data_IF_351740636691
#
_entry.id   IF_351740636691
#
_cell.length_a   1.000
_cell.length_b   1.000
_cell.length_c   1.000
_cell.angle_alpha   90.00
_cell.angle_beta   90.00
_cell.angle_gamma   90.00
#
_symmetry.space_group_name_H-M   'P 1'
#
loop_
_entity.id
_entity.type
_entity.pdbx_description
1 polymer ?
#
# COMPACT_ATOMS: atom_id res chain seq x y z
N UNK A 1 -19.19 -0.64 -2.34
CA UNK A 1 -18.09 -0.07 -1.26
C UNK A 1 -18.16 1.59 -1.43
N UNK A 2 -17.72 2.09 -2.79
CA UNK A 2 -17.74 3.40 -3.40
C UNK A 2 -19.20 3.97 -2.93
N UNK A 3 -20.19 3.11 -3.30
CA UNK A 3 -21.36 3.50 -2.84
C UNK A 3 -21.69 3.66 -1.45
N UNK A 4 -20.90 2.96 -0.68
CA UNK A 4 -21.26 2.80 0.88
C UNK A 4 -20.23 4.64 1.54
N UNK A 5 -20.04 4.97 0.52
CA UNK A 5 -19.15 6.63 1.10
C UNK A 5 -17.64 6.28 1.44
N UNK A 6 -17.19 5.23 1.02
CA UNK A 6 -15.85 4.31 1.37
C UNK A 6 -14.63 5.20 0.69
N UNK A 7 -13.95 5.61 0.69
CA UNK A 7 -12.85 6.46 -0.27
C UNK A 7 -11.86 5.27 -0.66
N UNK A 8 -11.18 4.82 -2.16
CA UNK A 8 -10.42 3.48 -2.11
C UNK A 8 -9.17 4.12 -2.08
N UNK A 9 -8.36 3.83 -1.32
CA UNK A 9 -7.15 4.44 -1.69
C UNK A 9 -6.08 3.60 -1.84
N UNK A 10 -5.06 3.57 -3.09
CA UNK A 10 -4.21 2.26 -3.75
C UNK A 10 -3.08 3.28 -2.90
N UNK A 11 -2.50 1.70 -2.75
CA UNK A 11 -0.33 1.87 -2.36
C UNK A 11 0.33 1.10 -2.84
N UNK A 12 1.15 1.88 -3.39
CA UNK A 12 2.93 0.44 -3.77
C UNK A 12 3.78 0.76 -3.15
N UNK A 13 4.56 -0.06 -3.28
CA UNK A 13 6.31 0.28 -2.35
C UNK A 13 7.15 -0.22 -3.28
N UNK A 14 8.33 -0.04 -3.58
CA UNK A 14 9.44 -0.93 -3.60
C UNK A 14 10.79 -0.52 -2.71
N UNK A 15 11.05 -1.79 -2.42
CA UNK A 15 12.57 -1.88 -1.97
C UNK A 15 13.54 -1.30 -1.94
N UNK A 16 14.52 -1.24 -0.93
CA UNK A 16 15.81 -0.64 -1.39
C UNK A 16 16.51 -1.57 -1.03
N UNK A 17 17.25 -1.05 -2.82
CA UNK A 17 18.13 -2.03 -3.25
C UNK A 17 18.69 -1.41 -4.73
N UNK A 18 19.58 -2.41 -5.07
CA UNK A 18 20.66 -1.68 -6.28
C UNK A 18 19.76 -1.64 -8.01
N UNK A 19 18.63 -1.73 -7.76
CA UNK A 19 17.47 -1.44 -8.76
C UNK A 19 17.45 0.15 -9.54
N UNK A 20 18.03 -0.30 -10.25
CA UNK A 20 18.48 1.52 -11.04
C UNK A 20 17.06 2.25 -11.17
N UNK A 21 17.11 3.11 -10.65
CA UNK A 21 15.85 4.26 -10.53
C UNK A 21 14.89 4.10 -11.45
N UNK A 22 15.38 4.50 -13.16
CA UNK A 22 14.24 4.12 -14.04
C UNK A 22 13.36 2.70 -13.99
N UNK A 23 14.02 1.24 -13.81
CA UNK A 23 13.07 0.64 -13.30
C UNK A 23 12.44 0.46 -12.46
N UNK A 24 12.91 1.14 -11.26
CA UNK A 24 11.90 1.57 -9.93
C UNK A 24 10.76 2.47 -10.24
N UNK A 25 10.85 3.20 -11.05
CA UNK A 25 10.05 4.12 -12.04
C UNK A 25 9.08 3.29 -12.58
N UNK A 26 9.25 2.94 -13.73
CA UNK A 26 8.85 1.90 -14.09
C UNK A 26 7.89 1.07 -13.89
N UNK A 27 8.43 0.35 -12.75
CA UNK A 27 7.98 -0.69 -12.31
C UNK A 27 6.65 0.30 -11.21
N UNK A 28 6.99 0.77 -10.74
CA UNK A 28 5.62 1.51 -9.43
C UNK A 28 4.68 1.93 -10.74
N UNK A 29 4.93 2.55 -11.84
CA UNK A 29 3.87 3.17 -12.51
C UNK A 29 3.33 2.03 -13.12
N UNK A 30 4.02 0.85 -13.81
CA UNK A 30 3.29 -0.48 -13.76
C UNK A 30 1.90 -0.66 -12.39
N UNK A 31 2.78 -0.67 -11.25
CA UNK A 31 1.40 -0.91 -9.98
C UNK A 31 0.60 0.33 -9.89
N UNK A 32 0.82 1.11 -10.15
CA UNK A 32 -0.10 2.49 -10.43
C UNK A 32 -1.09 2.25 -11.14
N UNK A 33 -0.75 2.16 -12.44
CA UNK A 33 -1.80 1.31 -13.75
C UNK A 33 -2.64 0.45 -13.39
N UNK A 34 -2.28 -0.79 -12.28
CA UNK A 34 -3.31 -1.68 -11.98
C UNK A 34 -4.03 -1.37 -11.18
N UNK A 35 -3.73 -0.85 -10.02
CA UNK A 35 -4.40 -0.56 -8.89
C UNK A 35 -5.43 0.94 -9.52
N UNK A 36 -5.26 1.67 -10.43
CA UNK A 36 -6.06 2.44 -11.01
C UNK A 36 -7.16 1.37 -11.86
N UNK A 37 -6.36 0.78 -13.04
CA UNK A 37 -7.60 -0.11 -13.70
C UNK A 37 -8.66 -1.32 -12.86
N UNK A 38 -8.03 -1.60 -11.83
CA UNK A 38 -8.35 -3.05 -11.94
C UNK A 38 -9.04 -2.88 -10.45
N UNK A 39 -8.39 -2.11 -9.41
CA UNK A 39 -9.07 -1.99 -7.63
C UNK A 39 -9.81 -0.56 -7.77
N UNK A 40 -10.19 -0.48 -8.72
CA UNK A 40 -11.12 1.22 -9.18
C UNK A 40 -10.76 2.60 -8.20
N UNK A 41 -9.22 2.28 -7.92
CA UNK A 41 -8.77 3.58 -7.21
C UNK A 41 -8.88 4.95 -7.04
N UNK A 42 -9.32 5.84 -6.15
CA UNK A 42 -9.45 7.06 -6.28
C UNK A 42 -8.30 7.78 -5.98
N UNK A 43 -7.20 7.32 -5.61
CA UNK A 43 -6.15 8.20 -5.32
C UNK A 43 -5.03 6.94 -5.45
N UNK A 44 -3.56 6.88 -5.57
CA UNK A 44 -3.05 6.35 -5.63
C UNK A 44 -1.71 7.24 -4.52
N UNK A 45 -0.97 6.68 -3.53
CA UNK A 45 0.17 6.55 -2.76
C UNK A 45 1.11 5.92 -2.91
N UNK A 46 2.31 6.11 -3.39
CA UNK A 46 3.57 5.39 -3.22
C UNK A 46 4.78 5.24 -2.23
N UNK A 47 5.82 4.33 -2.32
CA UNK A 47 7.18 4.29 -1.31
C UNK A 47 7.98 4.09 -2.21
N UNK A 48 9.14 4.69 -3.27
CA UNK A 48 9.83 4.21 -4.04
C UNK A 48 11.42 3.41 -3.60
N UNK A 49 11.75 3.70 -2.12
CA UNK A 49 12.62 3.28 -1.81
C UNK A 49 12.39 2.93 -0.16
N UNK A 50 11.55 1.81 0.23
CA UNK A 50 11.76 1.96 1.62
C UNK A 50 11.80 0.25 1.80
N UNK A 51 11.87 -0.26 3.10
CA UNK A 51 11.38 -2.06 3.97
C UNK A 51 9.83 -2.07 3.46
N UNK A 52 9.91 -3.51 3.30
CA UNK A 52 8.30 -3.72 3.83
C UNK A 52 8.16 -3.59 5.60
N UNK A 53 9.08 -4.16 6.31
CA UNK A 53 9.37 -4.05 7.84
C UNK A 53 9.70 -2.36 8.20
N UNK A 54 9.50 -1.41 7.53
CA UNK A 54 9.78 -0.07 7.98
C UNK A 54 8.22 0.46 8.74
N UNK A 55 8.46 1.00 9.85
CA UNK A 55 6.70 1.56 9.99
C UNK A 55 6.62 2.76 8.75
N UNK A 56 5.33 2.92 8.75
CA UNK A 56 4.88 4.08 7.92
C UNK A 56 5.17 5.69 8.32
N UNK A 57 5.40 5.55 9.20
CA UNK A 57 5.55 6.84 9.71
C UNK A 57 7.11 7.50 9.59
N UNK A 58 7.83 6.19 9.21
CA UNK A 58 9.11 6.22 8.68
C UNK A 58 9.42 5.51 7.33
N UNK A 59 8.62 5.89 6.68
CA UNK A 59 9.22 6.28 5.09
C UNK A 59 8.62 7.11 4.59
N UNK A 60 9.43 7.85 3.69
CA UNK A 60 9.45 8.07 2.95
C UNK A 60 9.92 9.82 4.08
N UNK A 61 10.02 10.01 5.03
CA UNK A 61 10.85 11.08 5.68
C UNK A 61 11.41 12.14 5.25
N UNK A 62 12.80 11.35 4.23
CA UNK A 62 13.37 12.17 3.26
C UNK A 62 12.92 12.28 1.82
N UNK A 63 12.26 13.22 1.17
CA UNK A 63 11.66 13.23 0.47
C UNK A 63 12.30 12.79 -1.21
N UNK A 64 12.29 12.11 -1.63
CA UNK A 64 13.23 11.34 -3.33
C UNK A 64 12.40 12.53 -4.12
N UNK A 65 12.63 13.94 -4.19
CA UNK A 65 11.60 14.56 -5.23
C UNK A 65 11.93 13.91 -6.80
N UNK A 66 12.92 14.07 -6.92
CA UNK A 66 13.55 13.53 -8.31
C UNK A 66 12.72 12.31 -9.02
N UNK A 67 13.00 11.25 -8.13
CA UNK A 67 12.18 9.86 -8.24
C UNK A 67 10.22 10.21 -8.56
N UNK A 68 10.14 11.12 -7.26
CA UNK A 68 8.73 11.18 -7.53
C UNK A 68 8.00 11.81 -8.47
N UNK A 69 9.38 12.93 -9.18
CA UNK A 69 8.69 13.87 -10.07
C UNK A 69 8.45 13.18 -11.67
N UNK A 70 8.69 11.85 -11.54
CA UNK A 70 8.67 11.09 -13.34
C UNK A 70 7.76 10.02 -12.09
N UNK A 71 7.22 9.30 -11.24
CA UNK A 71 6.02 8.54 -10.96
C UNK A 71 4.74 8.97 -10.76
N UNK A 72 3.22 8.57 -11.48
CA UNK A 72 2.56 9.21 -11.66
C UNK A 72 1.47 8.68 -10.44
N UNK A 73 1.50 9.38 -9.04
CA UNK A 73 1.28 9.03 -8.01
C UNK A 73 0.55 10.03 -7.70
N UNK A 74 -0.32 10.18 -6.64
CA UNK A 74 -0.98 11.28 -5.64
C UNK A 74 0.14 11.90 -4.45
N UNK A 75 0.94 11.04 -4.46
CA UNK A 75 1.87 11.20 -3.45
C UNK A 75 3.16 10.31 -3.02
N UNK A 76 3.52 10.49 -1.83
CA UNK A 76 3.86 9.58 -0.95
C UNK A 76 3.69 8.78 0.09
N UNK A 77 4.28 8.25 0.72
CA UNK A 77 3.80 7.75 2.34
C UNK A 77 3.33 8.71 3.09
N UNK A 78 4.69 9.91 3.27
CA UNK A 78 4.07 10.76 4.28
C UNK A 78 2.87 12.02 3.23
N UNK A 79 2.39 11.70 2.72
CA UNK A 79 1.42 12.56 1.51
C UNK A 79 -0.06 11.99 1.87
N UNK A 80 0.59 10.38 1.95
CA UNK A 80 -0.46 9.35 2.19
C UNK A 80 -1.19 9.47 3.60
N UNK A 81 0.10 9.50 4.83
CA UNK A 81 -0.74 9.56 5.92
C UNK A 81 -1.12 10.52 6.52
N UNK A 82 -0.61 12.13 5.74
CA UNK A 82 -1.70 13.37 5.82
C UNK A 82 -2.85 12.83 5.01
N UNK A 83 -3.17 12.55 4.00
CA UNK A 83 -4.24 12.43 3.62
C UNK A 83 -5.41 11.72 4.06
N UNK A 84 -5.03 10.50 4.45
CA UNK A 84 -6.16 9.72 5.55
C UNK A 84 -6.01 9.98 7.16
N UNK A 85 -4.89 11.33 7.54
CA UNK A 85 -5.65 11.62 8.68
C UNK A 85 -6.21 13.04 8.81
N UNK A 86 -6.55 13.62 7.28
CA UNK A 86 -7.17 14.93 7.35
C UNK A 86 -8.67 14.55 7.21
N UNK A 87 -8.85 12.95 6.67
CA UNK A 87 -10.24 12.70 6.59
C UNK A 87 -11.00 12.29 7.51
N UNK A 88 -11.77 12.59 7.48
CA UNK A 88 -13.28 11.73 8.27
C UNK A 88 -14.01 10.84 7.69
N UNK A 89 -13.47 10.62 6.20
CA UNK A 89 -14.03 9.41 5.90
C UNK A 89 -13.63 8.00 6.07
N UNK A 90 -14.42 7.00 5.59
CA UNK A 90 -14.13 5.38 5.66
C UNK A 90 -12.78 5.17 4.79
N UNK A 91 -11.87 4.72 5.14
CA UNK A 91 -10.79 4.67 3.98
C UNK A 91 -10.63 3.01 3.81
N UNK A 92 -10.63 2.74 2.61
CA UNK A 92 -9.82 1.26 2.61
C UNK A 92 -8.52 1.70 1.50
N UNK A 93 -7.53 1.41 2.05
CA UNK A 93 -6.03 1.18 2.12
C UNK A 93 -5.94 0.00 0.85
N UNK A 94 -5.79 -0.22 -0.52
CA UNK A 94 -5.79 -1.41 -1.17
C UNK A 94 -3.91 -1.42 -1.45
N UNK A 95 -3.69 -2.77 -1.24
CA UNK A 95 -2.35 -3.20 -1.92
C UNK A 95 -2.18 -4.28 -2.98
N UNK A 96 -1.39 -4.54 -3.63
CA UNK A 96 -1.27 -5.77 -4.54
C UNK A 96 -0.96 -7.24 -3.33
N UNK A 97 -0.04 -7.04 -3.05
CA UNK A 97 0.37 -7.93 -2.35
C UNK A 97 0.40 -7.23 -0.87
N UNK A 98 0.76 -8.60 0.54
CA UNK A 98 0.98 -8.48 1.66
C UNK A 98 2.36 -7.60 1.86
N UNK A 99 3.19 -7.74 1.51
CA UNK A 99 4.36 -7.29 1.72
C UNK A 99 4.50 -5.88 1.06
N UNK A 100 3.77 -5.39 -0.42
CA UNK A 100 3.33 -4.33 -1.22
C UNK A 100 2.66 -2.95 -0.23
N UNK A 101 2.15 -3.52 0.49
CA UNK A 101 1.69 -2.73 2.39
C UNK A 101 2.21 -2.50 3.16
N UNK A 102 2.73 -4.03 4.13
CA UNK A 102 3.99 -3.67 5.04
C UNK A 102 4.05 -5.22 5.24
N UNK A 103 5.23 -5.28 5.95
CA UNK A 103 5.37 -6.28 6.47
C UNK A 103 5.46 -6.61 8.38
N UNK A 104 5.09 -5.38 8.35
CA UNK A 104 5.30 -4.93 9.98
C UNK A 104 3.57 -4.82 10.41
N UNK A 105 3.68 -6.13 11.05
CA UNK A 105 2.36 -6.03 12.17
C UNK A 105 2.10 -4.95 13.06
N UNK A 106 2.82 -4.24 13.45
CA UNK A 106 2.73 -3.76 14.87
C UNK A 106 2.26 -2.41 13.95
N UNK A 107 3.24 -1.85 13.27
CA UNK A 107 3.25 -0.59 12.33
C UNK A 107 1.80 -0.73 11.51
N UNK A 108 1.07 -1.93 11.44
CA UNK A 108 -0.19 -1.99 11.19
C UNK A 108 -1.61 -1.62 11.69
N UNK A 109 -1.27 -2.36 12.76
CA UNK A 109 -2.07 -2.27 13.98
C UNK A 109 -2.36 -0.45 14.41
N UNK A 110 -0.97 0.12 14.37
CA UNK A 110 -1.26 1.49 15.02
C UNK A 110 -1.46 2.35 13.47
N UNK A 111 -1.63 1.60 12.81
CA UNK A 111 -2.16 2.44 11.10
C UNK A 111 -3.68 1.89 11.34
N UNK A 112 -4.24 1.19 11.68
CA UNK A 112 -5.62 0.91 11.69
C UNK A 112 -6.55 1.27 12.74
N UNK A 113 -5.57 1.75 13.99
CA UNK A 113 -6.59 2.48 14.92
C UNK A 113 -7.40 3.74 14.51
N UNK A 114 -7.58 3.81 13.91
CA UNK A 114 -8.54 5.33 13.52
C UNK A 114 -9.66 4.95 12.09
N UNK A 115 -10.37 3.85 12.12
CA UNK A 115 -11.40 3.10 11.87
C UNK A 115 -10.86 3.21 9.91
N UNK A 116 -10.50 2.51 9.78
CA UNK A 116 -9.64 2.16 8.96
C UNK A 116 -9.59 0.77 7.95
N UNK A 117 -10.10 0.08 6.70
CA UNK A 117 -9.90 -1.11 6.58
C UNK A 117 -9.07 -1.01 5.05
N UNK A 118 -8.42 -2.42 5.49
CA UNK A 118 -7.40 -3.23 4.25
C UNK A 118 -7.89 -3.76 3.12
N UNK A 119 -7.54 -3.71 2.40
CA UNK A 119 -7.83 -5.14 0.90
C UNK A 119 -5.98 -5.21 0.41
N UNK A 120 -5.87 -6.54 0.41
CA UNK A 120 -5.17 -6.86 -0.58
C UNK A 120 -5.50 -7.87 -1.51
N UNK A 121 -5.49 -7.30 -3.11
CA UNK A 121 -5.51 -7.04 -3.73
C UNK A 121 -4.54 -7.97 -4.64
N UNK A 122 -4.76 -9.52 -4.86
CA UNK A 122 -3.93 -10.39 -5.66
C UNK A 122 -4.50 -10.65 -6.98
N UNK A 123 -5.09 -9.83 -7.51
CA UNK A 123 -6.15 -10.48 -9.00
C UNK A 123 -5.21 -10.35 -9.64
N UNK A 124 -3.84 -9.65 -9.88
CA UNK A 124 -2.74 -10.41 -10.81
C UNK A 124 -2.30 -11.26 -10.77
N UNK A 125 -2.38 -12.25 -9.48
CA UNK A 125 -1.75 -13.38 -9.14
C UNK A 125 -2.86 -14.42 -9.03
N UNK A 126 -3.74 -14.40 -8.39
CA UNK A 126 -4.54 -15.30 -8.06
C UNK A 126 -6.28 -15.03 -8.51
N UNK A 127 -6.63 -14.04 -8.86
CA UNK A 127 -7.46 -13.34 -9.44
C UNK A 127 -8.79 -13.17 -7.91
N UNK A 128 -8.68 -13.15 -6.82
CA UNK A 128 -8.47 -12.92 -5.40
C UNK A 128 -8.38 -11.80 -4.87
N UNK A 129 -8.98 -11.14 -4.20
CA UNK A 129 -9.06 -9.75 -3.26
C UNK A 129 -9.76 -10.50 -1.56
N UNK A 130 -8.77 -10.12 -0.96
CA UNK A 130 -8.76 -10.51 0.51
C UNK A 130 -9.13 -8.76 1.11
N UNK A 131 -10.32 -8.80 1.82
CA UNK A 131 -10.58 -7.27 2.09
C UNK A 131 -10.14 -7.98 4.19
N UNK A 132 -10.28 -7.04 4.95
CA UNK A 132 -9.24 -7.38 5.82
C UNK A 132 -10.02 -5.68 6.57
N UNK A 133 -11.53 -5.43 7.64
CA UNK A 133 -11.40 -4.60 8.38
C UNK A 133 -11.09 -4.52 9.80
N UNK A 134 -10.81 -3.20 10.47
CA UNK A 134 -9.81 -2.86 11.33
C UNK A 134 -9.70 -3.78 12.19
N UNK A 135 -11.11 -4.28 12.69
CA UNK A 135 -11.77 -5.14 14.54
C UNK A 135 -11.15 -6.84 13.45
N UNK A 136 -11.07 -6.95 12.94
CA UNK A 136 -10.01 -8.38 11.94
C UNK A 136 -8.77 -8.39 12.71
N UNK A 137 -7.91 -7.32 11.83
CA UNK A 137 -6.49 -7.21 12.05
C UNK A 137 -5.95 -6.31 13.72
N UNK A 138 -7.24 -6.08 14.47
CA UNK A 138 -6.73 -5.84 15.84
C UNK A 138 -7.06 -7.43 16.51
N UNK A 139 -8.15 -8.05 16.66
CA UNK A 139 -8.04 -8.98 17.21
C UNK A 139 -7.90 -10.29 16.94
N UNK A 140 -7.65 -10.98 15.68
CA UNK A 140 -7.56 -11.98 15.04
C UNK A 140 -5.91 -11.88 14.72
N UNK A 141 -5.04 -12.82 15.52
CA UNK A 141 -3.24 -12.95 15.12
C UNK A 141 -3.58 -13.44 14.30
N UNK A 142 -3.82 -14.88 13.31
CA UNK A 142 -4.11 -15.36 12.15
C UNK A 142 -3.78 -14.70 10.94
N UNK A 143 -4.57 -13.65 10.96
CA UNK A 143 -5.02 -12.67 9.88
C UNK A 143 -4.23 -11.62 9.81
N UNK A 144 -3.38 -11.23 11.13
CA UNK A 144 -2.29 -10.61 10.78
C UNK A 144 -1.00 -11.37 11.05
N UNK A 145 -0.96 -12.19 11.22
CA UNK A 145 0.28 -12.94 10.96
C UNK A 145 0.80 -13.21 8.96
N UNK A 146 -0.52 -13.46 8.49
CA UNK A 146 -1.17 -12.84 6.69
C UNK A 146 -0.03 -11.87 6.44
N UNK A 147 0.18 -11.02 6.78
CA UNK A 147 1.22 -9.48 7.20
C UNK A 147 2.69 -9.71 6.88
N UNK A 148 2.95 -10.68 7.62
CA UNK A 148 4.30 -11.10 8.33
C UNK A 148 5.12 -12.03 7.13
N UNK A 149 4.52 -12.64 6.06
CA UNK A 149 4.73 -13.95 5.41
C UNK A 149 6.01 -12.88 4.58
N UNK A 150 7.16 -13.67 4.68
CA UNK A 150 8.30 -13.38 4.07
C UNK A 150 8.18 -15.46 2.80
N UNK A 151 6.61 -15.17 2.32
CA UNK A 151 6.35 -16.15 1.34
C UNK A 151 6.98 -15.38 -0.10
N UNK A 152 8.09 -16.41 -1.34
CA UNK A 152 8.46 -16.09 -1.97
C UNK A 152 8.42 -14.74 -2.83
N UNK A 153 9.28 -13.85 -3.31
CA UNK A 153 9.22 -12.72 -4.49
C UNK A 153 8.05 -13.27 -5.25
N UNK A 154 6.70 -12.57 -5.08
CA UNK A 154 5.75 -12.74 -6.01
C UNK A 154 6.22 -11.58 -6.77
N UNK A 155 6.09 -11.66 -8.15
CA UNK A 155 6.32 -10.99 -9.32
C UNK A 155 5.08 -10.20 -9.42
N UNK A 156 5.12 -8.66 -9.05
CA UNK A 156 4.33 -8.05 -8.94
C UNK A 156 3.95 -6.73 -10.21
N UNK A 157 4.76 -7.08 -10.50
CA UNK A 157 5.12 -6.59 -11.90
C UNK A 157 5.05 -7.57 -13.42
N UNK A 158 4.61 -8.27 -13.85
CA UNK A 158 4.05 -8.12 -15.80
C UNK A 158 4.06 -7.56 -16.57
#
# INVERSE_FOLDING_TARGET
MKDNGYEIVGYARKSIGEKDDMKRVRLLNLMIKKLKTRSLVDKVFVSPKSSAGDPFDKRDEKKQVELMSVINSDGDTQDMLKYINDKDKKIVLVAIDFAGLTTNCQGLKSFLSNSKEVAIDYISSKNEVKMYTSGELLNDEKKVKEFECRKSIIQRSN
#
